data_IF_763665265567
#
_entry.id   IF_763665265567
#
_cell.length_a   1.000
_cell.length_b   1.000
_cell.length_c   1.000
_cell.angle_alpha   90.00
_cell.angle_beta   90.00
_cell.angle_gamma   90.00
#
_symmetry.space_group_name_H-M   'P 1'
#
loop_
_entity.id
_entity.type
_entity.pdbx_description
1 polymer ?
#
# COMPACT_ATOMS: atom_id res chain seq x y z
N UNK A 1 -8.59 -39.14 -7.79
CA UNK A 1 -8.68 -37.75 -7.32
C UNK A 1 -8.08 -36.91 -8.87
N UNK A 2 -7.95 -37.94 -9.90
CA UNK A 2 -7.41 -36.83 -10.72
C UNK A 2 -8.55 -36.29 -11.18
N UNK A 3 -9.72 -35.98 -11.41
CA UNK A 3 -11.08 -36.10 -12.07
C UNK A 3 -11.47 -34.38 -11.58
N UNK A 4 -11.14 -34.28 -9.93
CA UNK A 4 -11.52 -32.36 -10.02
C UNK A 4 -10.47 -31.17 -10.62
N UNK A 5 -9.63 -31.45 -10.34
CA UNK A 5 -8.85 -30.22 -10.99
C UNK A 5 -8.98 -30.10 -12.90
N UNK A 6 -9.07 -31.22 -13.36
CA UNK A 6 -9.33 -31.11 -14.87
C UNK A 6 -10.62 -29.80 -15.19
N UNK A 7 -11.71 -30.42 -14.44
CA UNK A 7 -13.30 -29.38 -14.25
C UNK A 7 -12.67 -28.20 -13.73
N UNK A 8 -12.38 -27.64 -12.74
CA UNK A 8 -11.77 -26.71 -12.79
C UNK A 8 -11.02 -26.07 -13.70
N UNK A 9 -10.53 -26.60 -14.00
CA UNK A 9 -9.29 -25.89 -15.31
C UNK A 9 -10.22 -25.56 -16.47
N UNK A 10 -10.98 -26.31 -17.14
CA UNK A 10 -11.72 -26.03 -18.26
C UNK A 10 -12.61 -25.33 -18.13
N UNK A 11 -13.72 -25.12 -16.74
CA UNK A 11 -14.74 -24.22 -16.62
C UNK A 11 -13.74 -22.80 -16.41
N UNK A 12 -12.21 -22.68 -16.02
CA UNK A 12 -12.19 -21.04 -16.35
C UNK A 12 -11.09 -21.13 -17.40
N UNK A 13 -11.21 -21.57 -17.95
CA UNK A 13 -10.77 -21.54 -19.37
C UNK A 13 -11.78 -21.15 -20.19
N UNK A 14 -12.89 -21.48 -20.40
CA UNK A 14 -14.07 -20.89 -20.82
C UNK A 14 -14.52 -20.07 -20.39
N UNK A 15 -13.94 -19.07 -18.97
CA UNK A 15 -14.27 -18.13 -18.54
C UNK A 15 -13.93 -16.73 -19.55
N UNK A 16 -14.77 -15.57 -19.68
CA UNK A 16 -14.38 -14.62 -20.41
C UNK A 16 -13.24 -13.85 -19.79
N UNK A 17 -11.98 -13.41 -20.23
CA UNK A 17 -10.42 -12.43 -19.99
C UNK A 17 -9.43 -13.54 -19.35
N UNK A 18 -10.17 -15.37 -19.53
CA UNK A 18 -9.10 -16.07 -18.75
C UNK A 18 -7.66 -16.10 -19.23
N UNK A 19 -7.56 -15.84 -21.02
CA UNK A 19 -6.20 -15.60 -21.22
C UNK A 19 -5.12 -15.43 -20.41
N UNK A 20 -5.05 -14.20 -20.43
CA UNK A 20 -4.29 -13.74 -20.01
C UNK A 20 -3.42 -14.31 -18.13
N UNK A 21 -4.65 -14.91 -17.52
CA UNK A 21 -4.08 -15.64 -16.42
C UNK A 21 -3.52 -17.28 -16.51
N UNK A 22 -3.86 -17.58 -17.85
CA UNK A 22 -2.85 -19.33 -18.03
C UNK A 22 -1.98 -18.54 -18.85
N UNK A 23 -1.65 -17.67 -19.45
CA UNK A 23 -0.19 -17.77 -19.99
C UNK A 23 0.66 -17.16 -18.56
N UNK A 24 0.49 -16.49 -17.41
CA UNK A 24 0.88 -16.29 -16.62
C UNK A 24 1.02 -17.53 -15.49
N UNK A 25 0.20 -18.69 -15.73
CA UNK A 25 0.76 -19.71 -15.14
C UNK A 25 1.71 -20.57 -16.07
N UNK A 26 1.33 -20.54 -17.05
CA UNK A 26 2.58 -21.22 -18.33
C UNK A 26 3.82 -20.18 -18.33
N UNK A 27 3.74 -18.92 -17.91
CA UNK A 27 5.24 -18.68 -18.00
C UNK A 27 6.31 -18.98 -16.29
N UNK A 28 5.49 -19.87 -15.68
CA UNK A 28 6.03 -20.14 -14.43
C UNK A 28 6.79 -21.78 -14.76
N UNK A 29 6.69 -22.36 -15.99
CA UNK A 29 7.28 -23.12 -16.59
C UNK A 29 8.36 -23.35 -16.19
N UNK A 30 9.07 -24.49 -16.58
CA UNK A 30 10.91 -24.44 -16.58
C UNK A 30 11.26 -23.73 -17.76
N UNK A 31 11.95 -22.77 -17.37
CA UNK A 31 12.80 -22.15 -18.83
C UNK A 31 13.48 -23.34 -19.91
N UNK A 32 13.68 -22.94 -20.95
CA UNK A 32 14.45 -23.96 -21.95
C UNK A 32 15.81 -23.81 -21.64
N UNK A 33 16.15 -25.36 -22.02
CA UNK A 33 17.25 -25.10 -21.43
C UNK A 33 18.46 -24.06 -22.06
N UNK A 34 18.17 -23.80 -23.16
CA UNK A 34 18.86 -23.06 -24.15
C UNK A 34 18.88 -21.37 -23.86
N UNK A 35 17.97 -21.22 -22.61
CA UNK A 35 17.50 -19.48 -21.94
C UNK A 35 18.57 -19.66 -21.06
N UNK A 36 18.48 -21.01 -20.17
CA UNK A 36 19.27 -20.81 -18.68
C UNK A 36 20.83 -20.23 -18.77
N UNK A 37 20.75 -19.27 -17.82
CA UNK A 37 21.97 -18.63 -17.92
C UNK A 37 22.82 -19.70 -16.61
N UNK A 38 22.44 -19.36 -15.64
CA UNK A 38 23.30 -20.17 -14.79
C UNK A 38 22.40 -21.57 -14.30
N UNK A 39 23.51 -23.08 -14.57
CA UNK A 39 22.61 -24.28 -14.09
C UNK A 39 22.22 -24.19 -13.07
N UNK A 40 22.63 -23.68 -11.65
CA UNK A 40 22.22 -23.52 -10.59
C UNK A 40 20.95 -23.50 -10.56
N UNK A 41 20.30 -22.53 -11.61
CA UNK A 41 18.38 -22.11 -11.00
C UNK A 41 17.88 -23.47 -12.03
N UNK A 42 18.33 -23.81 -12.71
CA UNK A 42 17.08 -25.23 -12.69
C UNK A 42 17.21 -26.21 -11.82
N UNK A 43 18.18 -26.12 -10.74
CA UNK A 43 18.67 -26.63 -9.81
C UNK A 43 17.26 -26.32 -8.56
N UNK A 44 17.54 -25.02 -8.39
CA UNK A 44 16.64 -23.84 -7.73
C UNK A 44 14.91 -24.32 -7.64
N UNK A 45 15.05 -24.62 -9.26
CA UNK A 45 13.88 -24.66 -9.99
C UNK A 45 12.96 -25.87 -9.72
N UNK A 46 13.85 -27.36 -9.76
CA UNK A 46 13.41 -28.30 -9.06
C UNK A 46 13.19 -28.22 -8.04
N UNK A 47 13.97 -27.53 -7.11
CA UNK A 47 13.84 -27.72 -5.50
C UNK A 47 12.29 -26.67 -5.24
N UNK A 48 11.86 -25.90 -5.72
CA UNK A 48 10.61 -25.33 -5.91
C UNK A 48 9.51 -25.46 -6.50
N UNK A 49 9.48 -26.16 -7.15
CA UNK A 49 8.47 -27.12 -8.01
C UNK A 49 7.34 -27.28 -7.15
N UNK A 50 7.63 -27.99 -5.98
CA UNK A 50 6.49 -28.12 -5.16
C UNK A 50 5.60 -27.25 -4.35
N UNK A 51 6.59 -26.15 -4.26
CA UNK A 51 5.52 -25.10 -3.96
C UNK A 51 5.22 -24.51 -4.56
N UNK A 52 5.67 -23.88 -6.12
CA UNK A 52 5.26 -23.40 -7.13
C UNK A 52 3.84 -24.47 -7.72
N UNK A 53 3.51 -25.59 -7.50
CA UNK A 53 2.64 -26.77 -8.09
C UNK A 53 1.03 -26.52 -6.78
N UNK A 54 1.73 -26.49 -5.26
CA UNK A 54 0.69 -25.89 -4.69
C UNK A 54 -0.03 -24.10 -4.85
N UNK A 55 1.23 -23.38 -4.98
CA UNK A 55 0.43 -21.87 -5.73
C UNK A 55 -0.14 -22.06 -6.46
N UNK A 56 -0.43 -22.41 -8.05
CA UNK A 56 -0.81 -22.55 -8.85
C UNK A 56 -2.11 -23.44 -8.65
N UNK A 57 -2.25 -24.62 -7.42
CA UNK A 57 -3.63 -24.92 -7.59
C UNK A 57 -4.38 -23.58 -6.62
N UNK A 58 -3.62 -23.44 -5.67
CA UNK A 58 -4.87 -22.15 -5.03
C UNK A 58 -4.38 -20.77 -5.48
N UNK A 59 -4.13 -20.89 -6.65
CA UNK A 59 -4.86 -20.02 -7.89
C UNK A 59 -5.98 -20.14 -8.39
N UNK A 60 -5.85 -21.52 -8.56
CA UNK A 60 -7.15 -21.97 -9.23
C UNK A 60 -8.42 -22.40 -8.76
N UNK A 61 -8.41 -22.58 -7.39
CA UNK A 61 -9.07 -22.73 -6.33
C UNK A 61 -9.57 -21.16 -6.09
N UNK A 62 -8.77 -20.57 -5.65
CA UNK A 62 -9.66 -19.00 -5.75
C UNK A 62 -10.72 -18.17 -6.66
N UNK A 63 -9.80 -18.85 -8.15
CA UNK A 63 -10.46 -18.08 -8.78
C UNK A 63 -11.89 -18.84 -9.68
N UNK A 64 -12.44 -19.91 -8.60
CA UNK A 64 -13.00 -20.54 -8.80
C UNK A 64 -14.14 -20.50 -8.09
N UNK A 65 -13.65 -20.48 -6.98
CA UNK A 65 -14.47 -20.16 -5.06
C UNK A 65 -14.91 -18.77 -5.03
N UNK A 66 -14.55 -17.51 -5.73
CA UNK A 66 -14.93 -16.23 -5.32
C UNK A 66 -14.60 -15.29 -6.62
N UNK A 67 -15.59 -15.09 -7.61
CA UNK A 67 -16.10 -14.32 -8.27
C UNK A 67 -14.73 -13.06 -8.53
N UNK A 68 -15.22 -12.10 -7.16
CA UNK A 68 -14.12 -10.98 -6.85
C UNK A 68 -13.05 -11.08 -7.08
N UNK A 69 -12.43 -12.42 -6.65
CA UNK A 69 -10.98 -12.61 -6.37
C UNK A 69 -10.58 -12.89 -8.04
N UNK A 70 -11.70 -13.75 -8.93
CA UNK A 70 -11.40 -13.97 -10.09
C UNK A 70 -11.35 -13.32 -11.45
N UNK A 71 -11.88 -12.11 -10.83
CA UNK A 71 -12.23 -10.72 -11.40
C UNK A 71 -10.93 -9.70 -10.71
N UNK A 72 -10.62 -9.79 -9.64
CA UNK A 72 -9.29 -9.25 -9.83
C UNK A 72 -7.68 -9.92 -10.89
N UNK A 73 -7.79 -11.20 -9.96
CA UNK A 73 -6.97 -12.34 -11.02
C UNK A 73 -6.70 -12.34 -12.72
N UNK A 74 -7.98 -11.83 -12.94
CA UNK A 74 -8.02 -12.40 -14.54
C UNK A 74 -7.75 -10.09 -15.29
N UNK A 75 -7.92 -9.04 -14.32
CA UNK A 75 -8.10 -7.72 -14.75
C UNK A 75 -6.00 -7.95 -14.37
N UNK A 76 -5.16 -8.35 -13.34
CA UNK A 76 -4.12 -7.69 -13.17
C UNK A 76 -3.24 -9.17 -14.69
N UNK A 77 -4.04 -9.91 -15.08
CA UNK A 77 -3.63 -10.45 -16.22
C UNK A 77 -4.04 -10.15 -17.37
N UNK A 78 -4.51 -9.31 -17.66
CA UNK A 78 -4.78 -8.24 -18.67
C UNK A 78 -3.71 -7.50 -19.12
N UNK A 79 -3.03 -7.24 -18.46
CA UNK A 79 -2.15 -5.93 -18.95
C UNK A 79 -0.71 -6.80 -19.30
N UNK A 80 -0.80 -6.16 -20.70
CA UNK A 80 0.25 -6.62 -21.39
C UNK A 80 1.41 -6.81 -21.12
N UNK A 81 2.24 -8.01 -20.68
CA UNK A 81 3.48 -7.86 -20.59
C UNK A 81 4.74 -7.36 -21.23
N UNK A 82 5.04 -6.61 -21.54
CA UNK A 82 5.92 -6.07 -21.54
C UNK A 82 7.49 -6.30 -22.11
N UNK A 83 7.33 -7.47 -21.29
CA UNK A 83 8.77 -8.38 -20.88
C UNK A 83 8.53 -9.89 -21.01
N UNK A 84 9.35 -10.72 -21.32
CA UNK A 84 8.86 -12.11 -21.17
C UNK A 84 9.10 -12.31 -19.51
N UNK A 85 9.65 -11.93 -18.32
CA UNK A 85 9.87 -11.83 -17.07
C UNK A 85 8.44 -11.33 -16.21
N UNK A 86 7.53 -10.46 -16.89
CA UNK A 86 6.54 -9.90 -16.48
C UNK A 86 5.48 -10.95 -16.02
N UNK A 87 5.41 -12.10 -16.14
CA UNK A 87 5.22 -13.34 -15.64
C UNK A 87 5.02 -13.74 -14.49
N UNK A 88 6.36 -13.72 -13.52
CA UNK A 88 6.66 -13.60 -12.25
C UNK A 88 6.15 -12.71 -11.46
N UNK A 89 6.52 -11.81 -12.13
CA UNK A 89 5.67 -10.67 -11.03
C UNK A 89 4.30 -10.53 -10.96
N UNK A 90 3.24 -10.69 -12.00
CA UNK A 90 2.19 -10.73 -12.26
C UNK A 90 1.67 -12.39 -11.19
N UNK A 91 2.84 -13.07 -11.22
CA UNK A 91 1.98 -14.45 -10.49
C UNK A 91 2.20 -14.00 -9.24
N UNK A 92 3.15 -13.17 -8.63
CA UNK A 92 3.27 -12.82 -7.37
C UNK A 92 2.42 -11.57 -6.75
N UNK A 93 2.16 -11.12 -8.10
CA UNK A 93 0.62 -9.71 -7.52
C UNK A 93 -0.81 -10.61 -7.64
N UNK A 94 -0.94 -11.86 -8.46
CA UNK A 94 -2.28 -12.42 -8.24
C UNK A 94 -2.07 -13.36 -6.91
N UNK A 95 -0.85 -14.03 -6.40
CA UNK A 95 -0.70 -14.76 -4.93
C UNK A 95 -1.35 -13.73 -4.02
N UNK A 96 -0.88 -12.67 -3.69
CA UNK A 96 -1.47 -11.62 -3.02
C UNK A 96 -2.93 -11.97 -2.81
N UNK A 97 -3.27 -11.51 -3.96
CA UNK A 97 -5.07 -11.56 -4.14
C UNK A 97 -5.47 -12.80 -3.62
N UNK A 98 -5.01 -13.73 -3.77
CA UNK A 98 -5.38 -15.59 -3.14
C UNK A 98 -5.07 -15.13 -1.36
N UNK A 99 -3.93 -15.04 -0.53
CA UNK A 99 -3.59 -14.38 0.44
C UNK A 99 -4.65 -13.84 1.21
N UNK A 100 -5.05 -12.65 0.47
CA UNK A 100 -6.37 -11.92 0.84
C UNK A 100 -7.70 -12.58 0.96
N UNK A 101 -7.95 -13.29 -0.28
CA UNK A 101 -8.89 -14.39 -0.04
C UNK A 101 -8.90 -15.63 1.33
N UNK A 102 -7.78 -16.19 1.46
CA UNK A 102 -7.37 -17.27 2.60
C UNK A 102 -7.44 -16.49 3.47
N UNK A 103 -6.81 -15.25 3.87
CA UNK A 103 -7.09 -14.41 5.41
C UNK A 103 -8.54 -13.79 5.54
N UNK A 104 -9.45 -13.83 4.36
CA UNK A 104 -10.57 -13.21 4.42
C UNK A 104 -11.67 -14.71 5.06
N UNK A 105 -11.60 -15.31 4.45
CA UNK A 105 -12.21 -17.03 4.76
C UNK A 105 -11.99 -17.46 6.24
N UNK A 106 -10.96 -17.29 6.99
CA UNK A 106 -10.65 -17.59 8.08
C UNK A 106 -12.32 -18.11 8.73
N UNK A 107 -11.99 -18.55 9.87
CA UNK A 107 -13.60 -19.14 10.19
C UNK A 107 -14.05 -18.18 11.48
N UNK A 108 -13.14 -17.69 12.10
CA UNK A 108 -13.64 -16.47 13.42
C UNK A 108 -13.08 -15.17 13.25
N UNK A 109 -13.14 -14.28 13.85
CA UNK A 109 -13.21 -13.25 13.28
C UNK A 109 -11.23 -12.98 13.99
N UNK A 110 -11.04 -13.54 14.71
CA UNK A 110 -9.70 -13.52 15.58
C UNK A 110 -8.86 -13.86 14.67
N UNK A 111 -8.84 -15.13 13.71
CA UNK A 111 -8.01 -15.90 13.28
C UNK A 111 -8.19 -15.23 12.01
N UNK A 112 -9.03 -14.47 11.43
CA UNK A 112 -8.88 -13.05 10.46
C UNK A 112 -8.22 -12.38 10.45
N UNK A 113 -8.30 -11.84 11.50
CA UNK A 113 -7.82 -10.25 12.37
C UNK A 113 -6.24 -10.68 11.80
N UNK A 114 -5.98 -11.90 12.66
CA UNK A 114 -4.54 -11.95 12.87
C UNK A 114 -3.97 -12.82 11.49
N UNK A 115 -4.51 -13.12 10.81
CA UNK A 115 -4.00 -13.25 9.30
C UNK A 115 -4.12 -12.07 8.46
N UNK A 116 -5.15 -11.34 8.25
CA UNK A 116 -4.66 -10.13 8.14
C UNK A 116 -3.70 -8.54 8.57
N UNK A 117 -3.54 -9.03 9.49
CA UNK A 117 -2.08 -8.25 10.05
C UNK A 117 -1.04 -8.69 9.38
N UNK A 118 -0.82 -10.27 9.57
CA UNK A 118 0.30 -10.53 9.32
C UNK A 118 0.59 -10.55 7.78
N UNK A 119 -0.61 -10.49 7.05
CA UNK A 119 -0.60 -10.60 5.99
C UNK A 119 -0.68 -8.56 4.94
N UNK A 120 -0.63 -7.94 6.25
CA UNK A 120 -0.50 -6.26 5.87
C UNK A 120 1.19 -5.77 6.08
N UNK A 121 1.95 -6.68 6.95
CA UNK A 121 3.10 -6.63 7.44
C UNK A 121 3.83 -7.20 6.52
N UNK A 122 3.79 -8.25 5.94
CA UNK A 122 4.03 -9.35 4.81
C UNK A 122 4.26 -8.16 3.78
N UNK A 123 2.90 -7.44 3.40
CA UNK A 123 3.07 -6.54 2.40
C UNK A 123 3.69 -5.31 2.32
N UNK A 124 3.45 -4.81 3.13
CA UNK A 124 3.91 -3.92 3.70
C UNK A 124 5.82 -3.46 3.46
N UNK A 125 6.52 -4.81 4.05
CA UNK A 125 7.62 -5.28 3.86
C UNK A 125 8.50 -5.22 2.15
N UNK A 126 7.15 -6.57 1.39
CA UNK A 126 7.31 -6.23 0.14
C UNK A 126 7.44 -5.16 -0.64
N UNK A 127 6.72 -3.99 -0.44
CA UNK A 127 6.34 -2.54 -1.12
C UNK A 127 7.92 -1.94 -0.75
N UNK A 128 8.24 -2.21 0.69
CA UNK A 128 9.76 -1.27 0.64
C UNK A 128 10.53 -2.17 -0.02
N UNK A 129 10.60 -3.59 0.08
CA UNK A 129 11.89 -4.31 -1.12
C UNK A 129 11.58 -3.72 -1.98
N UNK A 130 10.23 -3.41 -2.94
CA UNK A 130 10.17 -3.31 -4.41
C UNK A 130 10.10 -1.99 -4.71
N UNK A 131 10.45 -0.92 -3.90
CA UNK A 131 10.87 0.78 -3.33
C UNK A 131 12.28 0.55 -3.59
N UNK A 132 13.33 -0.29 -2.85
CA UNK A 132 14.98 -0.54 -3.14
C UNK A 132 15.09 -0.95 -4.18
N UNK A 133 14.39 -2.00 -4.43
CA UNK A 133 14.85 -2.79 -6.25
C UNK A 133 14.69 -1.38 -7.27
N UNK A 134 13.71 -0.49 -7.05
CA UNK A 134 13.61 0.48 -7.74
C UNK A 134 14.49 1.40 -7.78
N UNK A 135 14.68 1.98 -6.57
CA UNK A 135 15.88 3.29 -6.43
C UNK A 135 17.32 2.49 -6.84
N UNK A 136 17.31 1.02 -7.03
CA UNK A 136 19.01 0.45 -7.26
C UNK A 136 18.75 0.85 -9.18
N UNK A 137 17.86 0.13 -9.74
CA UNK A 137 17.56 0.35 -10.61
C UNK A 137 17.56 1.89 -11.31
N UNK A 138 17.31 3.05 -10.80
CA UNK A 138 17.32 4.15 -11.29
C UNK A 138 19.07 4.95 -10.89
N UNK A 139 19.24 4.30 -10.31
CA UNK A 139 20.87 4.72 -9.60
C UNK A 139 21.32 3.91 -11.01
N UNK A 140 21.37 2.89 -11.07
CA UNK A 140 22.11 2.19 -12.52
C UNK A 140 21.86 2.22 -13.83
N UNK A 141 20.80 3.67 -14.39
CA UNK A 141 20.24 4.35 -15.10
C UNK A 141 21.25 5.84 -15.23
N UNK A 142 20.99 5.74 -14.26
CA UNK A 142 21.96 7.84 -13.71
C UNK A 142 23.33 7.53 -13.73
N UNK A 143 24.04 6.35 -12.70
CA UNK A 143 25.15 6.68 -12.43
C UNK A 143 26.33 5.81 -13.88
N UNK A 144 27.07 7.12 -14.08
CA UNK A 144 28.39 6.42 -14.51
C UNK A 144 28.83 4.72 -14.61
N UNK A 145 28.70 4.01 -15.36
CA UNK A 145 29.39 2.65 -15.09
C UNK A 145 31.15 2.78 -14.96
N UNK A 146 31.91 1.40 -14.21
CA UNK A 146 33.23 1.44 -14.08
C UNK A 146 33.67 0.16 -15.04
N UNK A 147 34.76 0.08 -15.91
CA UNK A 147 35.38 -0.26 -17.16
C UNK A 147 36.36 -0.96 -15.76
N UNK A 148 36.88 -1.96 -16.44
CA UNK A 148 38.34 -3.17 -15.87
C UNK A 148 39.23 -1.92 -15.82
N UNK A 149 39.19 -0.81 -16.73
CA UNK A 149 40.30 0.13 -16.56
C UNK A 149 40.62 1.00 -15.23
N UNK A 150 38.59 0.79 -14.77
CA UNK A 150 39.03 2.29 -13.32
C UNK A 150 38.17 3.15 -14.54
N UNK A 151 38.11 3.52 -15.66
CA UNK A 151 37.44 4.66 -16.32
C UNK A 151 36.00 4.75 -16.35
N UNK A 152 34.89 5.77 -16.08
CA UNK A 152 34.05 5.72 -16.42
C UNK A 152 33.39 5.16 -17.65
N UNK A 153 32.83 4.23 -17.53
CA UNK A 153 31.81 4.10 -18.62
C UNK A 153 30.39 4.92 -18.77
N UNK A 154 29.66 4.61 -19.97
CA UNK A 154 28.32 4.84 -19.91
C UNK A 154 27.31 4.44 -18.92
N UNK A 155 25.91 4.93 -18.18
CA UNK A 155 25.28 4.58 -17.47
C UNK A 155 24.57 2.98 -18.22
N UNK A 156 23.99 2.44 -17.17
CA UNK A 156 23.29 1.18 -17.64
C UNK A 156 22.16 1.88 -18.52
N UNK A 157 21.78 0.76 -19.39
CA UNK A 157 20.18 1.02 -20.13
C UNK A 157 19.67 -0.47 -20.17
N UNK A 158 18.32 0.06 -20.17
CA UNK A 158 17.19 -1.44 -19.79
C UNK A 158 17.31 -2.53 -21.58
N UNK A 159 17.10 -3.40 -20.94
CA UNK A 159 17.17 -4.14 -21.75
C UNK A 159 16.01 -4.32 -23.13
N UNK A 160 15.15 -3.43 -22.95
CA UNK A 160 14.14 -2.78 -23.92
C UNK A 160 14.43 -1.56 -24.76
N UNK A 161 15.59 -0.90 -23.98
CA UNK A 161 16.07 0.62 -25.00
C UNK A 161 17.06 -0.01 -26.18
N UNK A 162 17.02 -0.43 -26.73
CA UNK A 162 17.39 -0.86 -28.19
C UNK A 162 18.11 0.64 -28.88
N UNK A 163 19.83 0.87 -28.84
CA UNK A 163 20.37 1.86 -29.83
C UNK A 163 21.08 0.96 -30.45
N UNK A 164 21.05 1.40 -31.74
CA UNK A 164 21.57 0.83 -32.86
C UNK A 164 21.47 -0.82 -32.99
N UNK A 165 20.71 -0.99 -32.69
CA UNK A 165 20.41 -2.58 -32.57
C UNK A 165 20.87 -3.51 -31.80
N UNK A 166 21.38 -2.52 -30.46
CA UNK A 166 21.91 -3.28 -29.32
C UNK A 166 20.89 -3.02 -28.26
N UNK A 167 20.49 -4.03 -27.68
CA UNK A 167 20.02 -3.95 -26.43
C UNK A 167 20.43 -3.18 -24.87
N UNK A 168 20.01 -2.83 -24.18
CA UNK A 168 20.76 -2.61 -23.12
C UNK A 168 21.16 -4.27 -22.09
N UNK A 169 21.79 -3.81 -20.71
CA UNK A 169 21.83 -5.11 -20.48
C UNK A 169 21.32 -4.99 -18.74
N UNK A 170 20.75 -4.15 -18.37
CA UNK A 170 19.49 -4.07 -17.12
C UNK A 170 18.34 -4.39 -17.30
N UNK A 171 18.18 -5.82 -16.74
CA UNK A 171 16.99 -6.18 -16.74
C UNK A 171 16.11 -5.49 -15.42
N UNK A 172 15.14 -5.26 -15.36
CA UNK A 172 14.70 -4.42 -14.08
C UNK A 172 13.88 -5.88 -13.09
N UNK A 173 13.45 -6.79 -14.01
CA UNK A 173 12.37 -7.65 -13.89
C UNK A 173 13.47 -8.93 -12.61
N UNK A 174 14.87 -9.25 -13.18
CA UNK A 174 15.66 -9.82 -12.26
C UNK A 174 16.12 -8.87 -11.43
N UNK A 175 16.55 -7.28 -11.47
CA UNK A 175 16.52 -6.85 -10.58
C UNK A 175 15.36 -7.19 -8.84
N UNK A 176 14.31 -6.77 -9.50
CA UNK A 176 13.45 -7.08 -8.21
C UNK A 176 13.03 -8.36 -7.73
N UNK A 177 13.61 -9.22 -8.97
CA UNK A 177 13.58 -10.60 -8.34
C UNK A 177 14.67 -11.40 -7.71
N UNK A 178 15.80 -10.62 -7.72
CA UNK A 178 17.02 -10.56 -7.12
C UNK A 178 16.65 -10.36 -5.06
N UNK A 179 15.78 -8.87 -5.45
CA UNK A 179 16.05 -8.89 -4.03
C UNK A 179 14.91 -9.28 -3.18
N UNK A 180 13.84 -9.25 -4.33
CA UNK A 180 12.65 -10.41 -3.52
C UNK A 180 12.61 -11.87 -2.74
N UNK A 181 13.25 -12.73 -4.13
CA UNK A 181 13.96 -13.75 -3.59
C UNK A 181 15.24 -13.59 -2.35
N UNK A 182 16.10 -12.97 -2.49
CA UNK A 182 17.15 -12.46 -1.30
C UNK A 182 16.60 -12.61 -0.26
N UNK A 183 15.65 -11.66 0.17
CA UNK A 183 14.96 -11.05 1.29
C UNK A 183 13.77 -11.95 1.95
N UNK A 184 13.07 -13.12 1.09
CA UNK A 184 12.18 -13.55 0.97
C UNK A 184 11.51 -14.14 2.65
N UNK A 185 13.16 -15.40 2.82
CA UNK A 185 12.71 -15.92 4.19
C UNK A 185 13.21 -15.17 5.38
N UNK A 186 13.84 -13.68 5.22
CA UNK A 186 14.54 -12.76 6.75
C UNK A 186 13.45 -11.97 6.98
N UNK A 187 12.53 -11.52 5.60
CA UNK A 187 11.36 -10.35 5.70
C UNK A 187 10.02 -10.75 5.69
N UNK A 188 9.96 -12.53 5.71
CA UNK A 188 8.88 -13.32 5.81
C UNK A 188 7.85 -12.67 4.50
N UNK A 189 8.48 -12.64 3.22
CA UNK A 189 7.93 -12.00 2.34
C UNK A 189 7.04 -12.64 2.00
N UNK A 190 5.21 -12.20 1.06
CA UNK A 190 4.15 -13.27 0.72
C UNK A 190 4.32 -13.94 -0.70
N UNK A 191 3.59 -15.15 -0.49
CA UNK A 191 3.70 -15.72 -1.76
C UNK A 191 4.82 -15.97 -2.71
N UNK A 192 6.06 -15.54 -2.75
CA UNK A 192 6.93 -15.09 -3.70
C UNK A 192 7.27 -17.05 -3.67
N UNK A 193 7.25 -16.96 -4.99
CA UNK A 193 8.17 -18.75 -5.59
C UNK A 193 9.58 -18.35 -5.82
N UNK A 194 10.45 -19.24 -4.85
CA UNK A 194 12.07 -19.44 -4.65
C UNK A 194 12.73 -19.54 -5.67
N UNK A 195 12.28 -19.86 -7.20
CA UNK A 195 12.67 -20.12 -8.01
C UNK A 195 13.09 -19.48 -9.05
N UNK A 196 13.05 -17.55 -9.27
CA UNK A 196 13.72 -16.76 -9.99
C UNK A 196 15.46 -16.95 -10.71
N UNK A 197 15.09 -17.46 -11.21
CA UNK A 197 16.14 -18.02 -12.42
C UNK A 197 17.37 -17.03 -12.89
N UNK A 198 17.33 -15.94 -11.39
CA UNK A 198 18.25 -14.14 -12.47
C UNK A 198 19.05 -13.57 -11.46
N UNK A 199 19.36 -14.11 -10.48
CA UNK A 199 20.04 -13.33 -9.40
C UNK A 199 21.79 -13.02 -9.68
N UNK A 200 21.74 -13.61 -10.75
CA UNK A 200 23.45 -13.52 -11.15
C UNK A 200 23.44 -12.17 -12.26
N UNK A 201 22.60 -12.43 -12.82
CA UNK A 201 22.33 -11.31 -13.78
C UNK A 201 22.29 -9.85 -13.56
N UNK A 202 21.30 -9.57 -12.30
CA UNK A 202 20.70 -8.78 -11.51
C UNK A 202 21.36 -7.63 -10.66
N UNK A 203 22.97 -8.71 -10.95
CA UNK A 203 23.97 -7.98 -10.19
C UNK A 203 23.74 -7.35 -9.00
N UNK A 204 23.20 -7.80 -8.47
CA UNK A 204 22.69 -7.28 -6.85
C UNK A 204 23.22 -8.60 -5.72
N UNK A 205 24.14 -8.25 -5.03
CA UNK A 205 25.45 -8.64 -4.22
C UNK A 205 24.50 -8.86 -2.91
N UNK A 206 25.85 -9.83 -1.83
CA UNK A 206 24.77 -10.19 -1.03
C UNK A 206 24.88 -8.93 0.47
N UNK A 207 25.89 -8.06 0.18
CA UNK A 207 25.85 -6.65 1.03
C UNK A 207 24.84 -5.63 0.35
N UNK A 208 24.39 -5.97 -0.85
CA UNK A 208 22.83 -4.96 -0.93
C UNK A 208 21.97 -5.72 -0.74
N UNK A 209 21.56 -7.03 -0.92
CA UNK A 209 20.84 -7.68 -0.04
C UNK A 209 20.63 -7.28 1.74
N UNK A 210 21.47 -7.05 2.32
CA UNK A 210 22.13 -6.89 3.53
C UNK A 210 21.70 -5.21 4.20
N UNK A 211 21.94 -4.08 3.01
CA UNK A 211 21.58 -3.06 3.21
C UNK A 211 20.32 -3.05 3.39
N UNK A 212 19.73 -3.37 2.33
CA UNK A 212 18.44 -3.86 1.79
C UNK A 212 17.29 -4.18 3.01
N UNK A 213 18.05 -5.27 3.53
CA UNK A 213 17.26 -5.71 5.05
C UNK A 213 17.35 -5.05 6.29
N UNK A 214 18.45 -4.43 6.62
CA UNK A 214 18.43 -3.55 7.66
C UNK A 214 17.67 -2.12 7.05
N UNK A 215 17.23 -1.71 5.75
CA UNK A 215 17.00 -0.29 5.77
C UNK A 215 15.37 -0.54 5.77
N UNK A 216 15.08 -1.69 5.91
CA UNK A 216 13.74 -2.44 5.82
C UNK A 216 13.21 -2.12 7.44
N UNK A 217 13.87 -2.98 8.54
CA UNK A 217 13.75 -3.01 9.53
C UNK A 217 14.35 -1.67 10.16
N UNK A 218 14.88 -1.29 9.90
CA UNK A 218 15.16 0.71 10.24
C UNK A 218 14.16 1.40 10.34
N UNK A 219 13.22 1.40 8.89
CA UNK A 219 12.36 2.15 8.94
C UNK A 219 10.72 1.44 9.39
N UNK A 220 10.60 -0.15 9.82
CA UNK A 220 9.89 0.03 10.80
C UNK A 220 9.80 0.27 11.98
N UNK A 221 11.11 0.83 12.81
CA UNK A 221 10.74 1.62 13.86
C UNK A 221 9.71 2.93 14.28
N UNK A 222 9.33 2.15 15.61
CA UNK A 222 8.54 3.84 15.91
C UNK A 222 7.18 3.10 15.39
N UNK A 223 6.50 4.17 14.66
CA UNK A 223 5.37 4.60 14.15
C UNK A 223 5.21 2.99 12.53
N UNK A 224 6.99 3.89 12.06
CA UNK A 224 6.99 3.05 10.73
C UNK A 224 6.34 1.71 10.16
N UNK A 225 6.10 0.89 10.46
CA UNK A 225 5.68 -0.01 10.84
C UNK A 225 3.81 -0.19 10.30
N UNK A 226 3.55 0.41 11.72
CA UNK A 226 2.05 1.11 11.75
C UNK A 226 1.52 1.65 10.54
N UNK A 227 1.96 2.66 10.40
CA UNK A 227 2.03 3.52 9.31
C UNK A 227 2.03 2.62 7.95
N UNK A 228 3.07 1.76 7.77
CA UNK A 228 3.15 1.22 6.24
C UNK A 228 2.37 0.30 5.98
N UNK A 229 2.00 -0.33 7.00
CA UNK A 229 0.38 -1.50 6.74
C UNK A 229 -0.59 -0.88 6.85
N UNK A 230 -1.07 0.45 7.57
CA UNK A 230 -1.94 1.24 7.30
C UNK A 230 -2.25 1.82 5.89
N UNK A 231 -1.01 2.41 5.06
CA UNK A 231 -0.89 2.00 3.81
C UNK A 231 -1.41 1.06 2.67
N UNK A 232 -1.55 -0.05 3.38
CA UNK A 232 -2.13 -1.38 2.46
C UNK A 232 -3.84 -1.24 2.58
N UNK A 233 -4.41 -1.01 1.24
CA UNK A 233 -5.93 -0.70 1.15
C UNK A 233 -6.70 -1.86 2.00
N UNK A 234 -6.49 -2.95 1.81
CA UNK A 234 -7.56 -3.91 2.21
C UNK A 234 -6.81 -4.16 4.02
N UNK A 235 -5.60 -3.66 4.55
CA UNK A 235 -6.11 -3.45 6.07
C UNK A 235 -6.53 -2.80 6.45
N UNK A 236 -6.65 -1.08 5.77
CA UNK A 236 -7.84 -0.01 6.26
C UNK A 236 -8.70 -0.22 6.15
N UNK A 237 -9.13 -0.82 5.33
CA UNK A 237 -11.29 -1.24 4.74
C UNK A 237 -11.38 -1.85 5.43
N UNK A 238 -10.37 -2.91 6.30
CA UNK A 238 -10.88 -3.89 6.94
C UNK A 238 -11.17 -3.49 8.09
N UNK A 239 -10.08 -2.86 9.04
CA UNK A 239 -10.18 -2.05 10.22
C UNK A 239 -11.08 -1.27 10.12
N UNK A 240 -11.35 -0.20 9.21
CA UNK A 240 -13.14 1.00 9.16
C UNK A 240 -14.33 0.04 9.52
N UNK A 241 -13.97 -0.65 8.72
CA UNK A 241 -15.64 -1.85 8.50
C UNK A 241 -15.81 -2.08 9.72
N UNK A 242 -14.26 -2.81 10.48
CA UNK A 242 -14.76 -4.08 11.92
C UNK A 242 -14.80 -2.37 12.95
N UNK A 243 -14.23 -1.61 12.99
CA UNK A 243 -14.55 -0.34 13.98
C UNK A 243 -15.83 0.68 13.12
N UNK A 244 -16.39 0.18 12.30
CA UNK A 244 -16.99 1.33 11.67
C UNK A 244 -17.69 2.79 13.23
N UNK A 245 -18.28 1.84 14.07
CA UNK A 245 -18.95 2.91 15.00
C UNK A 245 -17.80 4.10 15.91
N UNK A 246 -16.83 3.68 15.36
CA UNK A 246 -15.44 4.31 16.51
C UNK A 246 -15.21 5.85 15.47
N UNK A 247 -15.24 4.89 14.43
CA UNK A 247 -15.23 5.94 13.15
C UNK A 247 -16.25 6.85 12.84
N UNK A 248 -17.48 6.55 13.11
CA UNK A 248 -18.47 7.14 12.64
C UNK A 248 -18.51 8.33 13.94
N UNK A 249 -18.20 7.88 15.11
CA UNK A 249 -18.28 8.94 16.31
C UNK A 249 -17.37 10.08 16.08
N UNK A 250 -15.77 9.74 15.76
CA UNK A 250 -14.51 10.95 15.13
C UNK A 250 -15.72 11.79 14.14
N UNK A 251 -16.18 11.23 13.24
CA UNK A 251 -16.99 12.08 11.80
C UNK A 251 -18.17 12.90 12.50
N UNK A 252 -19.02 12.20 13.22
CA UNK A 252 -19.65 13.12 13.72
C UNK A 252 -19.27 13.92 15.11
N UNK A 253 -18.12 13.86 15.72
CA UNK A 253 -17.85 14.87 16.42
C UNK A 253 -17.39 16.14 15.48
N UNK A 254 -16.43 15.67 14.50
CA UNK A 254 -15.67 16.58 13.56
C UNK A 254 -16.85 17.70 12.52
N UNK A 255 -17.84 17.00 12.20
CA UNK A 255 -19.03 17.26 11.90
C UNK A 255 -19.81 18.65 12.76
N UNK A 256 -20.15 18.07 13.92
CA UNK A 256 -20.33 18.84 14.97
C UNK A 256 -19.29 19.86 15.12
N UNK A 257 -18.02 19.92 15.22
CA UNK A 257 -17.30 21.28 15.59
C UNK A 257 -17.01 21.97 14.75
N UNK A 258 -17.24 21.33 13.21
CA UNK A 258 -17.48 21.98 11.57
C UNK A 258 -18.67 23.18 12.02
N UNK A 259 -19.99 22.45 12.41
CA UNK A 259 -21.14 23.66 12.51
C UNK A 259 -20.82 24.42 13.39
N UNK A 260 -19.86 24.15 14.48
CA UNK A 260 -19.84 25.31 15.94
C UNK A 260 -18.99 26.08 15.35
N UNK A 261 -17.78 26.13 14.32
CA UNK A 261 -16.78 26.99 14.24
C UNK A 261 -17.44 27.99 12.85
N UNK A 262 -18.47 27.34 12.05
CA UNK A 262 -19.29 28.26 11.35
C UNK A 262 -20.36 28.94 11.85
N UNK A 263 -21.12 28.47 13.01
CA UNK A 263 -21.90 29.44 13.89
C UNK A 263 -21.11 30.60 14.63
N UNK A 264 -19.33 30.26 14.86
CA UNK A 264 -18.87 31.08 15.13
C UNK A 264 -18.61 32.15 14.94
N UNK A 265 -18.07 31.95 13.25
CA UNK A 265 -17.52 33.11 12.01
C UNK A 265 -18.80 33.89 12.45
N UNK A 266 -20.19 33.18 11.52
CA UNK A 266 -21.45 34.02 11.64
C UNK A 266 -21.91 35.16 12.93
N UNK A 267 -21.26 34.58 14.05
CA UNK A 267 -21.69 35.37 15.31
C UNK A 267 -20.47 36.09 15.66
N UNK A 268 -19.57 36.19 14.91
CA UNK A 268 -18.50 37.24 15.06
C UNK A 268 -18.55 38.35 14.48
N UNK A 269 -19.23 37.45 13.08
CA UNK A 269 -19.36 38.65 11.71
C UNK A 269 -20.55 40.02 12.29
N UNK A 270 -21.59 38.79 12.44
CA UNK A 270 -22.72 39.73 13.13
C UNK A 270 -22.19 40.61 14.48
N UNK A 271 -21.54 40.15 15.29
CA UNK A 271 -21.23 41.35 16.22
C UNK A 271 -20.62 42.40 15.73
N UNK A 272 -19.53 42.04 15.04
CA UNK A 272 -18.90 43.16 13.93
C UNK A 272 -19.92 44.15 13.54
N UNK A 273 -20.31 43.83 12.61
CA UNK A 273 -21.51 44.37 11.97
C UNK A 273 -22.47 45.13 12.84
N UNK A 274 -22.91 44.46 14.20
CA UNK A 274 -23.71 45.34 15.07
C UNK A 274 -22.53 46.58 15.81
N UNK A 275 -21.66 46.55 15.68
CA UNK A 275 -20.21 47.45 16.38
C UNK A 275 -20.11 48.67 15.54
N UNK A 276 -20.42 48.78 14.05
CA UNK A 276 -20.28 49.54 13.23
C UNK A 276 -21.14 50.01 13.32
N UNK A 277 -22.66 49.69 13.39
CA UNK A 277 -24.09 50.37 13.05
C UNK A 277 -23.93 51.72 13.79
N UNK A 278 -24.43 52.97 13.10
CA UNK A 278 -24.62 54.16 13.79
C UNK A 278 -25.34 53.92 15.37
N UNK A 279 -24.88 55.03 16.63
CA UNK A 279 -25.76 54.76 17.69
C UNK A 279 -26.54 55.08 17.85
N UNK A 280 -27.72 55.46 16.84
CA UNK A 280 -29.13 56.02 16.96
C UNK A 280 -29.65 54.75 16.46
N UNK A 281 -29.34 53.61 16.07
CA UNK A 281 -29.76 52.23 15.84
C UNK A 281 -29.07 50.60 16.01
N UNK A 282 -27.95 50.96 17.55
CA UNK A 282 -27.00 49.99 18.16
C UNK A 282 -27.94 49.93 19.52
N UNK A 283 -28.62 48.92 19.12
CA UNK A 283 -29.60 47.99 20.56
C UNK A 283 -28.56 47.38 21.34
N UNK A 284 -28.58 47.88 22.65
CA UNK A 284 -27.27 47.46 23.68
C UNK A 284 -27.53 45.87 24.26
N UNK A 285 -28.80 45.10 23.97
CA UNK A 285 -29.19 44.05 24.05
C UNK A 285 -28.89 43.12 23.37
N UNK A 286 -29.12 43.24 22.08
CA UNK A 286 -28.54 43.09 20.76
C UNK A 286 -26.82 42.46 21.08
N UNK A 287 -26.37 43.66 20.96
CA UNK A 287 -24.84 43.24 21.08
C UNK A 287 -24.31 42.61 22.25
N UNK A 288 -24.96 42.50 23.01
CA UNK A 288 -24.81 41.85 24.56
C UNK A 288 -25.23 40.81 24.09
N UNK A 289 -26.63 39.82 23.49
CA UNK A 289 -26.37 38.68 23.16
C UNK A 289 -25.44 38.07 22.46
N UNK A 290 -24.94 38.99 21.19
CA UNK A 290 -23.90 38.52 20.05
C UNK A 290 -22.94 38.25 20.71
N UNK A 291 -22.16 39.06 21.85
CA UNK A 291 -21.27 39.06 22.60
C UNK A 291 -21.22 37.69 23.12
N UNK A 292 -22.37 36.87 23.96
CA UNK A 292 -22.67 36.03 24.77
C UNK A 292 -22.49 35.01 23.99
N UNK A 293 -23.41 35.13 22.98
CA UNK A 293 -23.30 34.46 21.73
C UNK A 293 -21.93 33.76 20.91
N UNK A 294 -21.29 34.27 20.81
CA UNK A 294 -19.37 34.47 20.30
C UNK A 294 -18.50 34.01 21.51
N UNK A 295 -19.03 34.04 22.98
CA UNK A 295 -17.98 33.24 24.16
C UNK A 295 -18.80 32.20 24.45
N UNK A 296 -20.20 31.86 23.89
CA UNK A 296 -20.31 30.52 24.33
C UNK A 296 -19.61 29.10 23.15
N UNK A 297 -19.71 29.65 22.02
CA UNK A 297 -19.18 28.89 20.74
C UNK A 297 -17.88 29.00 21.01
N UNK A 298 -16.90 29.84 21.69
CA UNK A 298 -15.84 30.09 21.71
C UNK A 298 -15.23 29.03 22.85
N UNK A 299 -16.01 28.93 23.91
CA UNK A 299 -15.94 28.14 25.36
C UNK A 299 -15.72 26.75 24.52
N UNK A 300 -16.99 26.14 23.33
CA UNK A 300 -17.43 25.15 23.11
C UNK A 300 -16.26 24.49 22.44
N UNK A 301 -15.46 25.72 21.82
CA UNK A 301 -14.67 25.03 20.51
C UNK A 301 -13.21 25.24 21.35
N UNK A 302 -13.33 25.31 22.64
CA UNK A 302 -12.24 25.13 24.09
C UNK A 302 -10.72 26.26 23.11
N UNK A 303 -11.46 27.51 22.87
CA UNK A 303 -10.33 28.99 22.48
C UNK A 303 -10.79 29.82 23.08
N UNK A 304 -9.88 30.80 23.39
CA UNK A 304 -9.93 31.91 23.79
C UNK A 304 -10.98 33.06 23.06
N UNK A 305 -12.27 33.37 24.08
CA UNK A 305 -12.89 34.28 23.05
C UNK A 305 -12.02 35.84 23.01
N UNK A 306 -11.29 35.99 23.54
CA UNK A 306 -10.81 37.54 23.50
C UNK A 306 -10.03 37.42 21.61
N UNK A 307 -9.88 36.67 21.34
CA UNK A 307 -9.84 36.46 19.74
C UNK A 307 -10.80 36.27 18.69
N UNK A 308 -11.87 36.33 19.07
CA UNK A 308 -12.94 36.74 18.22
C UNK A 308 -13.91 37.47 18.70
N UNK A 309 -13.24 39.06 19.72
CA UNK A 309 -14.07 40.17 20.59
C UNK A 309 -13.32 41.26 19.81
N UNK A 310 -12.89 40.62 18.92
CA UNK A 310 -11.48 42.32 18.30
C UNK A 310 -12.53 43.51 17.76
N UNK A 311 -14.14 42.96 17.50
CA UNK A 311 -14.72 44.30 16.38
C UNK A 311 -14.68 43.97 15.09
N UNK A 312 -14.03 43.73 14.37
CA UNK A 312 -13.67 42.69 13.03
C UNK A 312 -14.24 41.46 12.67
N UNK A 313 -14.66 41.42 11.44
CA UNK A 313 -15.14 39.96 10.83
C UNK A 313 -14.03 38.95 10.83
N UNK A 314 -14.34 37.49 11.45
CA UNK A 314 -13.26 36.78 11.25
C UNK A 314 -12.50 36.66 9.73
N UNK A 315 -11.32 36.60 10.21
CA UNK A 315 -10.69 36.04 8.74
C UNK A 315 -10.22 34.73 8.58
N UNK A 316 -10.35 34.57 7.07
CA UNK A 316 -10.12 33.49 6.64
C UNK A 316 -8.87 32.31 7.08
N UNK A 317 -7.84 32.89 7.64
CA UNK A 317 -6.51 33.02 8.39
C UNK A 317 -6.80 31.89 9.67
N UNK A 318 -7.92 32.90 10.29
CA UNK A 318 -8.36 32.91 11.33
C UNK A 318 -9.63 31.14 12.06
N UNK A 319 -10.31 31.56 10.56
CA UNK A 319 -11.33 30.59 10.29
C UNK A 319 -11.08 28.88 10.08
N UNK A 320 -9.87 29.10 9.12
CA UNK A 320 -9.12 27.58 8.61
C UNK A 320 -7.90 26.71 9.85
N UNK A 321 -7.84 28.17 10.86
CA UNK A 321 -6.48 27.53 11.72
C UNK A 321 -7.91 26.44 12.86
N UNK A 322 -8.48 26.92 12.73
CA UNK A 322 -9.71 26.51 13.96
C UNK A 322 -10.25 25.00 13.20
N UNK A 323 -9.72 24.45 11.96
CA UNK A 323 -10.19 23.14 11.83
C UNK A 323 -8.73 21.94 11.71
N UNK A 324 -7.84 22.85 12.54
CA UNK A 324 -6.06 22.07 12.58
C UNK A 324 -6.14 20.78 13.50
N UNK A 325 -6.90 21.42 14.77
CA UNK A 325 -6.85 20.14 15.81
C UNK A 325 -7.60 18.20 15.69
N UNK A 326 -8.12 18.80 14.36
CA UNK A 326 -9.36 17.17 14.34
C UNK A 326 -8.72 16.55 13.27
N UNK A 327 -7.08 17.17 12.38
CA UNK A 327 -6.87 16.14 10.78
C UNK A 327 -6.32 14.81 11.18
N UNK A 328 -5.66 14.29 12.35
CA UNK A 328 -4.87 13.54 13.01
C UNK A 328 -5.85 12.17 13.53
N UNK A 329 -7.28 12.67 14.19
CA UNK A 329 -7.85 11.40 15.13
C UNK A 329 -8.15 10.74 14.56
N UNK A 330 -8.91 9.98 12.98
CA UNK A 330 -8.86 9.26 12.67
C UNK A 330 -7.41 8.29 12.32
N UNK A 331 -6.64 8.98 12.30
CA UNK A 331 -5.36 8.06 11.48
C UNK A 331 -4.79 7.89 12.71
N UNK A 332 -4.85 8.85 14.06
CA UNK A 332 -4.20 8.10 15.40
C UNK A 332 -5.34 6.82 15.70
N UNK A 333 -6.39 7.23 15.27
CA UNK A 333 -7.77 6.10 15.84
C UNK A 333 -7.00 4.31 15.51
N UNK A 334 -6.67 4.40 13.46
CA UNK A 334 -6.20 3.56 13.13
C UNK A 334 -4.62 3.45 13.57
N UNK A 335 -4.05 3.99 14.13
CA UNK A 335 -2.63 3.43 14.76
C UNK A 335 -2.46 2.87 15.60
N UNK A 336 -3.85 3.21 16.50
CA UNK A 336 -4.12 2.37 17.79
C UNK A 336 -4.53 1.22 17.41
N UNK A 337 -5.47 0.73 16.97
CA UNK A 337 -6.51 0.02 16.40
C UNK A 337 -5.24 -0.97 15.58
N UNK A 338 -3.93 -0.81 14.64
CA UNK A 338 -3.14 -1.45 14.40
C UNK A 338 -2.69 -1.83 15.15
N UNK A 339 -1.73 -0.95 16.12
CA UNK A 339 -1.01 -1.53 17.67
C UNK A 339 -1.40 -2.81 18.06
N UNK A 340 -3.04 -2.80 18.26
CA UNK A 340 -3.48 -3.62 19.45
C UNK A 340 -3.87 -4.36 18.46
N UNK A 341 -3.87 -4.86 16.96
CA UNK A 341 -4.31 -5.75 16.40
C UNK A 341 -2.91 -7.08 16.36
N UNK A 342 -1.73 -5.91 16.08
CA UNK A 342 -0.19 -6.59 16.14
C UNK A 342 -0.32 -7.00 17.16
N UNK A 343 -0.23 -6.46 18.38
CA UNK A 343 -0.14 -7.29 20.09
C UNK A 343 -0.99 -8.78 20.42
N UNK A 344 -2.16 -8.52 19.85
CA UNK A 344 -2.90 -9.86 19.68
C UNK A 344 -2.49 -10.83 18.28
N UNK A 345 -1.94 -10.41 17.32
CA UNK A 345 -1.45 -11.46 16.78
C UNK A 345 -0.27 -12.20 16.85
N UNK A 346 0.21 -11.32 17.64
CA UNK A 346 1.92 -11.46 18.31
C UNK A 346 3.09 -11.24 17.14
N UNK A 347 2.89 -10.11 16.25
CA UNK A 347 3.23 -10.03 15.64
C UNK A 347 4.73 -8.78 15.43
#
# INVERSE_FOLDING_TARGET
MRQGWQEVWDELEQAHGSQGFFEVIKSQQAPAPEIVQDPADLVRYQQNLTHLRQNVRRLLQAAESDEATRTALFNLAAVPAQCADAGAQLFNAMGFEVLKLEAWVKPTVQARNNALVLLAKQKARLDKVNQIARQDIQRRLAMPTLNDDGSAGPPLRLTTDVVNGEPGTLDEVEVYGAYQTGLKARLELPWLADHMLYRVTAQVDARQLVSAYNKVIEEEQDEGLVDQMLEQYFWSDYLRNLHADDYDQIEDAHRQVGETIESLRLAQNALAAHEQLPAEQKNQATGAQLRQRVVELADTLNVAPEQFLTGEPMSDELYGSLFLPGFEDEKELSRRLTRQAMVIAGV
#
